data_IF_987716018369
#
_entry.id   IF_987716018369
#
_cell.length_a   1.000
_cell.length_b   1.000
_cell.length_c   1.000
_cell.angle_alpha   90.00
_cell.angle_beta   90.00
_cell.angle_gamma   90.00
#
_symmetry.space_group_name_H-M   'P 1'
#
loop_
_entity.id
_entity.type
_entity.pdbx_description
1 polymer ?
#
# COMPACT_ATOMS: atom_id res chain seq x y z
N UNK A 1 0.72 -33.70 -29.43
CA UNK A 1 0.39 -32.55 -27.87
C UNK A 1 1.61 -31.70 -27.34
N UNK A 2 2.71 -32.70 -27.04
CA UNK A 2 3.99 -31.54 -26.88
C UNK A 2 4.33 -30.69 -27.98
N UNK A 3 4.19 -30.86 -28.91
CA UNK A 3 5.26 -30.13 -29.87
C UNK A 3 3.95 -29.08 -29.85
N UNK A 4 2.34 -29.31 -30.20
CA UNK A 4 1.60 -28.12 -29.81
C UNK A 4 1.90 -27.23 -29.21
N UNK A 5 1.94 -27.72 -27.62
CA UNK A 5 2.17 -27.55 -26.35
C UNK A 5 3.26 -26.20 -26.44
N UNK A 6 4.67 -26.97 -27.04
CA UNK A 6 6.23 -25.85 -26.83
C UNK A 6 6.51 -25.33 -28.38
N UNK A 7 4.67 -24.90 -29.04
CA UNK A 7 5.27 -24.23 -30.31
C UNK A 7 6.05 -22.32 -29.87
N UNK A 8 6.40 -21.77 -30.42
CA UNK A 8 7.12 -20.40 -30.49
C UNK A 8 6.25 -19.63 -30.03
N UNK A 9 4.90 -19.81 -30.41
CA UNK A 9 3.42 -18.92 -29.84
C UNK A 9 3.67 -18.66 -27.95
N UNK A 10 3.93 -19.49 -27.40
CA UNK A 10 4.42 -19.79 -25.94
C UNK A 10 5.81 -19.02 -25.54
N UNK A 11 6.93 -19.08 -26.56
CA UNK A 11 8.09 -18.42 -26.30
C UNK A 11 7.93 -16.79 -26.46
N UNK A 12 6.70 -16.75 -27.56
CA UNK A 12 6.27 -14.98 -27.72
C UNK A 12 6.24 -14.32 -26.42
N UNK A 13 4.94 -15.55 -25.76
CA UNK A 13 4.03 -14.92 -24.59
C UNK A 13 4.90 -14.87 -23.11
N UNK A 14 5.83 -15.82 -23.53
CA UNK A 14 6.96 -15.11 -21.95
C UNK A 14 7.68 -14.12 -22.67
N UNK A 15 8.57 -13.98 -23.75
CA UNK A 15 8.75 -12.73 -23.81
C UNK A 15 8.43 -11.35 -23.64
N UNK A 16 6.83 -11.68 -24.18
CA UNK A 16 5.94 -10.54 -23.95
C UNK A 16 5.68 -10.12 -22.44
N UNK A 17 5.78 -11.22 -21.64
CA UNK A 17 6.19 -11.00 -20.44
C UNK A 17 7.17 -10.45 -19.36
N UNK A 18 8.33 -10.80 -19.70
CA UNK A 18 9.38 -10.06 -19.63
C UNK A 18 9.60 -8.04 -20.39
N UNK A 19 9.03 -8.26 -21.14
CA UNK A 19 9.18 -6.71 -21.78
C UNK A 19 7.92 -5.67 -20.75
N UNK A 20 6.88 -6.75 -20.73
CA UNK A 20 5.99 -6.00 -19.75
C UNK A 20 6.70 -5.98 -18.09
N UNK A 21 7.40 -6.86 -17.39
CA UNK A 21 7.93 -6.62 -16.47
C UNK A 21 8.95 -5.54 -16.30
N UNK A 22 9.47 -5.48 -17.16
CA UNK A 22 11.29 -4.49 -17.41
C UNK A 22 10.47 -2.80 -17.10
N UNK A 23 8.94 -3.34 -18.09
CA UNK A 23 8.55 -1.63 -18.30
C UNK A 23 7.84 -1.69 -16.55
N UNK A 24 7.53 -2.25 -15.54
CA UNK A 24 6.54 -2.22 -14.79
C UNK A 24 8.15 -1.86 -13.84
N UNK A 25 9.11 -2.67 -13.96
CA UNK A 25 10.34 -2.30 -13.35
C UNK A 25 10.88 -0.98 -13.12
N UNK A 26 10.86 -0.41 -14.62
CA UNK A 26 11.08 1.14 -15.05
C UNK A 26 10.09 2.02 -13.98
N UNK A 27 8.81 1.87 -14.01
CA UNK A 27 7.77 2.34 -13.57
C UNK A 27 8.00 2.29 -11.82
N UNK A 28 8.42 1.48 -11.35
CA UNK A 28 8.19 1.46 -9.76
C UNK A 28 9.71 2.36 -9.41
N UNK A 29 10.67 1.43 -10.63
CA UNK A 29 12.29 2.38 -10.15
C UNK A 29 12.49 3.57 -9.50
N UNK A 30 11.32 4.46 -10.27
CA UNK A 30 11.47 6.19 -10.29
C UNK A 30 12.84 6.63 -10.75
N UNK A 31 13.35 5.67 -11.74
CA UNK A 31 15.12 5.97 -12.17
C UNK A 31 14.94 7.34 -13.28
N UNK A 32 15.20 8.67 -13.47
CA UNK A 32 14.78 9.73 -13.37
C UNK A 32 15.30 9.65 -15.38
N UNK A 33 15.58 8.39 -15.84
CA UNK A 33 15.99 8.68 -16.88
C UNK A 33 15.26 8.04 -18.34
N UNK A 34 13.69 7.76 -17.45
CA UNK A 34 12.93 7.50 -18.55
C UNK A 34 11.92 8.52 -19.34
N UNK A 35 11.93 8.69 -20.82
CA UNK A 35 11.02 9.40 -21.42
C UNK A 35 9.86 9.88 -20.85
N UNK A 36 9.13 11.10 -20.57
CA UNK A 36 8.26 11.67 -20.29
C UNK A 36 7.17 10.93 -20.61
N UNK A 37 6.91 10.24 -21.84
CA UNK A 37 5.95 9.62 -22.24
C UNK A 37 6.02 8.41 -22.06
N UNK A 38 6.40 7.53 -21.60
CA UNK A 38 6.15 6.12 -21.30
C UNK A 38 5.83 6.20 -19.26
N UNK A 39 5.91 7.59 -18.95
CA UNK A 39 5.46 7.82 -17.08
C UNK A 39 4.02 7.17 -17.45
N UNK A 40 3.85 6.07 -16.22
CA UNK A 40 2.34 5.73 -15.65
C UNK A 40 2.10 7.11 -14.89
N UNK A 41 2.33 8.46 -14.85
CA UNK A 41 1.94 9.33 -14.49
C UNK A 41 2.35 10.58 -15.06
N UNK A 42 1.01 10.99 -15.61
CA UNK A 42 1.16 12.17 -16.26
C UNK A 42 1.63 13.68 -15.41
N UNK A 43 1.09 13.60 -14.44
CA UNK A 43 0.84 14.53 -13.34
C UNK A 43 1.25 14.35 -12.40
N UNK A 44 2.75 13.66 -12.29
CA UNK A 44 3.13 12.84 -10.58
C UNK A 44 2.98 12.41 -9.96
N UNK A 45 1.00 12.11 -10.06
CA UNK A 45 0.97 11.19 -9.28
C UNK A 45 0.83 9.54 -9.49
N UNK A 46 2.08 8.70 -9.08
CA UNK A 46 1.76 7.45 -9.26
C UNK A 46 0.76 6.80 -8.64
N UNK A 47 0.21 6.30 -9.81
CA UNK A 47 -0.85 5.32 -9.87
C UNK A 47 -0.62 4.05 -9.22
N UNK A 48 -0.33 4.11 -8.00
CA UNK A 48 0.14 2.93 -7.33
C UNK A 48 -1.17 1.49 -7.30
N UNK A 49 -2.17 2.15 -7.68
CA UNK A 49 -2.92 0.86 -7.99
C UNK A 49 -2.89 0.13 -8.98
N UNK A 50 -2.80 1.50 -10.25
CA UNK A 50 -2.49 0.69 -11.41
C UNK A 50 -1.81 -0.10 -11.37
N UNK A 51 -0.38 0.12 -10.86
CA UNK A 51 1.00 -1.17 -11.03
C UNK A 51 0.47 -2.11 -10.48
N UNK A 52 0.01 -1.91 -8.98
CA UNK A 52 -0.70 -2.98 -8.14
C UNK A 52 -1.41 -4.00 -9.07
N UNK A 53 -2.14 -3.06 -9.83
CA UNK A 53 -2.93 -4.13 -10.50
C UNK A 53 -1.95 -4.85 -11.64
N UNK A 54 -1.26 -4.12 -12.46
CA UNK A 54 -0.59 -4.77 -13.40
C UNK A 54 0.57 -5.70 -13.11
N UNK A 55 1.18 -5.54 -11.61
CA UNK A 55 1.91 -6.91 -11.05
C UNK A 55 1.50 -7.70 -11.09
N UNK A 56 -0.12 -7.93 -10.58
CA UNK A 56 -0.66 -9.36 -10.44
C UNK A 56 -1.32 -9.39 -11.80
N UNK A 57 -1.50 -8.73 -12.38
CA UNK A 57 -1.89 -9.58 -13.71
C UNK A 57 -0.47 -10.08 -14.49
N UNK A 58 0.35 -9.49 -14.54
CA UNK A 58 2.06 -10.23 -14.75
C UNK A 58 2.09 -11.21 -14.18
N UNK A 59 2.47 -10.90 -12.92
CA UNK A 59 2.27 -12.11 -12.12
C UNK A 59 1.19 -13.60 -12.62
N UNK A 60 -0.12 -13.14 -13.17
CA UNK A 60 -0.65 -14.35 -13.71
C UNK A 60 -0.49 -14.68 -14.86
N UNK A 61 -0.49 -13.90 -15.80
CA UNK A 61 0.31 -14.42 -17.20
C UNK A 61 1.97 -15.23 -17.10
N UNK A 62 2.73 -15.28 -15.99
CA UNK A 62 3.70 -15.87 -16.07
C UNK A 62 3.67 -17.04 -15.63
N UNK A 63 2.48 -17.35 -15.25
CA UNK A 63 2.01 -18.64 -14.00
C UNK A 63 1.33 -19.81 -15.52
N UNK A 64 0.79 -19.11 -16.12
CA UNK A 64 -0.46 -19.48 -17.19
C UNK A 64 -0.16 -20.91 -17.81
N UNK A 65 1.24 -21.67 -17.82
CA UNK A 65 1.26 -23.33 -17.81
C UNK A 65 2.62 -23.61 -16.57
N UNK A 66 2.52 -24.78 -16.24
CA UNK A 66 3.17 -25.07 -15.13
C UNK A 66 4.46 -26.36 -16.17
N UNK A 67 5.77 -25.89 -16.28
CA UNK A 67 6.28 -26.41 -16.91
C UNK A 67 6.60 -28.03 -16.28
N UNK A 68 6.57 -28.19 -14.95
CA UNK A 68 6.24 -29.42 -14.55
C UNK A 68 5.66 -30.90 -15.03
N UNK A 69 4.86 -30.57 -15.30
CA UNK A 69 4.21 -31.45 -15.84
C UNK A 69 4.65 -32.54 -17.48
N UNK A 70 4.83 -30.92 -18.13
CA UNK A 70 5.42 -31.22 -19.42
C UNK A 70 6.92 -32.29 -18.85
N UNK A 71 7.67 -31.65 -18.25
CA UNK A 71 9.14 -31.75 -17.68
C UNK A 71 8.87 -33.52 -17.42
N UNK A 72 7.65 -33.94 -16.10
CA UNK A 72 7.93 -35.23 -15.77
C UNK A 72 7.06 -36.07 -17.37
N UNK A 73 6.15 -35.81 -17.89
CA UNK A 73 6.07 -36.85 -19.36
C UNK A 73 6.96 -36.76 -20.46
N UNK A 74 8.20 -35.94 -20.27
CA UNK A 74 9.74 -35.93 -21.19
C UNK A 74 9.90 -36.96 -20.68
N UNK A 75 9.95 -36.99 -19.44
CA UNK A 75 10.98 -37.99 -18.22
C UNK A 75 10.85 -39.44 -18.79
N UNK A 76 9.19 -39.46 -18.36
CA UNK A 76 9.01 -40.67 -19.05
C UNK A 76 8.88 -41.26 -20.12
N UNK A 77 8.99 -40.22 -21.16
CA UNK A 77 9.19 -40.51 -22.60
C UNK A 77 10.75 -41.32 -22.52
N UNK A 78 11.63 -40.31 -22.06
CA UNK A 78 12.73 -40.78 -22.60
C UNK A 78 13.23 -42.23 -21.87
N UNK A 79 12.53 -42.49 -20.58
CA UNK A 79 12.74 -43.74 -19.88
C UNK A 79 11.83 -44.94 -20.93
N UNK A 80 11.08 -44.72 -21.61
CA UNK A 80 9.96 -46.19 -22.26
C UNK A 80 11.26 -46.46 -23.90
N UNK A 81 11.55 -44.96 -24.13
CA UNK A 81 12.56 -44.97 -25.38
C UNK A 81 14.02 -45.62 -24.90
N UNK A 82 14.45 -45.64 -23.47
CA UNK A 82 15.75 -46.06 -23.18
C UNK A 82 15.44 -47.35 -23.09
N UNK A 83 14.08 -47.77 -22.57
CA UNK A 83 13.89 -49.61 -22.13
C UNK A 83 13.76 -49.93 -23.95
N UNK A 84 13.07 -49.87 -25.01
CA UNK A 84 12.64 -49.59 -26.17
C UNK A 84 14.40 -49.88 -26.69
N UNK A 85 15.15 -49.07 -26.49
CA UNK A 85 16.51 -49.05 -27.23
C UNK A 85 17.55 -50.43 -26.70
N UNK A 86 17.22 -50.63 -25.37
CA UNK A 86 18.01 -52.03 -24.48
C UNK A 86 17.36 -53.37 -25.23
N UNK A 87 15.90 -53.29 -25.61
CA UNK A 87 14.89 -54.05 -25.70
C UNK A 87 15.85 -54.71 -27.29
N UNK A 88 15.74 -53.19 -28.23
CA UNK A 88 16.59 -53.83 -29.64
C UNK A 88 17.92 -54.61 -29.60
N UNK A 89 18.33 -53.39 -28.67
CA UNK A 89 20.25 -54.06 -28.53
C UNK A 89 20.22 -55.98 -28.14
N UNK A 90 19.26 -55.91 -26.90
CA UNK A 90 19.40 -57.17 -26.69
C UNK A 90 19.18 -58.48 -27.61
N UNK A 91 17.83 -58.00 -28.58
CA UNK A 91 17.54 -58.59 -29.63
C UNK A 91 18.39 -58.94 -30.56
N UNK A 92 19.49 -57.50 -30.48
CA UNK A 92 20.52 -57.85 -31.83
C UNK A 92 21.77 -58.41 -31.75
N UNK A 93 22.12 -58.79 -30.55
CA UNK A 93 23.08 -59.71 -29.88
C UNK A 93 23.10 -61.18 -29.61
N UNK A 94 21.37 -61.87 -30.12
CA UNK A 94 20.61 -62.99 -30.13
C UNK A 94 21.19 -63.64 -31.27
N UNK A 95 20.81 -62.49 -32.61
CA UNK A 95 21.13 -62.72 -33.98
C UNK A 95 22.57 -63.36 -34.67
N UNK A 96 23.12 -64.82 -34.07
CA UNK A 96 24.10 -65.30 -34.62
C UNK A 96 23.74 -66.27 -35.96
N UNK A 97 23.64 -65.19 -36.86
CA UNK A 97 24.08 -65.72 -38.55
C UNK A 97 23.65 -66.80 -39.28
N UNK A 98 22.50 -66.34 -40.17
CA UNK A 98 22.83 -67.04 -41.51
C UNK A 98 22.48 -65.96 -42.46
N UNK A 99 23.64 -66.10 -43.22
CA UNK A 99 23.63 -64.94 -44.83
C UNK A 99 23.08 -66.18 -45.90
N UNK A 100 22.76 -65.04 -46.85
CA UNK A 100 21.57 -65.11 -47.77
C UNK A 100 20.50 -65.48 -48.29
N UNK A 101 19.65 -64.89 -47.73
CA UNK A 101 18.19 -64.75 -47.93
C UNK A 101 17.51 -63.07 -48.19
N UNK A 102 17.09 -62.61 -49.44
CA UNK A 102 16.75 -60.92 -49.71
C UNK A 102 15.64 -60.56 -48.62
N UNK A 103 15.23 -61.67 -47.81
CA UNK A 103 14.86 -61.01 -46.46
C UNK A 103 15.28 -61.41 -44.96
N UNK A 104 16.52 -61.28 -45.51
CA UNK A 104 17.24 -61.05 -44.16
C UNK A 104 18.20 -59.38 -44.35
N UNK A 105 17.83 -59.15 -45.77
CA UNK A 105 18.58 -57.85 -46.38
C UNK A 105 17.87 -56.83 -45.93
N UNK A 106 16.45 -57.09 -46.30
CA UNK A 106 15.01 -56.22 -45.48
C UNK A 106 14.59 -56.09 -44.22
N UNK A 107 14.76 -57.10 -43.64
CA UNK A 107 14.97 -56.87 -41.98
C UNK A 107 16.34 -56.45 -41.17
N UNK A 108 17.29 -56.47 -41.95
CA UNK A 108 18.72 -55.37 -41.59
C UNK A 108 18.32 -53.95 -41.97
N UNK A 109 17.73 -53.49 -43.06
CA UNK A 109 17.46 -52.49 -43.78
C UNK A 109 16.10 -51.78 -42.46
N UNK A 110 14.89 -52.38 -42.59
CA UNK A 110 14.19 -51.93 -41.32
C UNK A 110 14.54 -51.45 -40.21
N UNK A 111 15.27 -52.51 -39.45
CA UNK A 111 16.03 -52.23 -38.18
C UNK A 111 17.31 -51.18 -38.51
N UNK A 112 17.66 -50.49 -39.46
CA UNK A 112 18.39 -49.66 -39.11
C UNK A 112 17.40 -48.11 -39.23
N UNK A 113 16.81 -48.29 -40.18
CA UNK A 113 15.26 -47.25 -39.65
C UNK A 113 14.72 -47.16 -38.96
N UNK A 114 14.59 -48.42 -38.07
CA UNK A 114 14.29 -47.96 -37.01
C UNK A 114 15.52 -47.27 -35.81
N UNK A 115 16.19 -47.64 -35.50
CA UNK A 115 17.34 -47.38 -34.77
C UNK A 115 17.77 -45.66 -35.12
N UNK A 116 17.52 -45.06 -36.43
CA UNK A 116 17.02 -44.11 -36.74
C UNK A 116 16.25 -42.91 -36.34
N UNK A 117 15.39 -44.08 -36.57
CA UNK A 117 13.63 -43.08 -36.03
C UNK A 117 14.12 -42.78 -34.53
N UNK A 118 14.48 -44.12 -33.55
CA UNK A 118 14.87 -43.70 -32.60
C UNK A 118 15.58 -43.00 -31.95
N UNK A 119 17.12 -42.71 -32.74
CA UNK A 119 17.87 -42.00 -32.30
C UNK A 119 17.48 -40.21 -32.31
N UNK A 120 16.18 -40.10 -34.10
CA UNK A 120 15.96 -38.97 -34.08
C UNK A 120 14.76 -37.95 -32.45
N UNK A 121 14.25 -39.48 -32.56
CA UNK A 121 13.46 -39.43 -31.26
C UNK A 121 13.85 -38.70 -30.08
N UNK A 122 14.74 -39.26 -29.77
CA UNK A 122 15.62 -38.91 -28.20
C UNK A 122 16.19 -38.11 -28.68
N UNK A 123 17.03 -37.53 -29.75
CA UNK A 123 17.20 -36.22 -29.78
C UNK A 123 16.16 -34.98 -29.26
N UNK A 124 14.92 -35.72 -29.94
CA UNK A 124 13.98 -34.52 -30.27
C UNK A 124 13.54 -34.45 -28.27
N UNK A 125 13.49 -35.69 -27.86
CA UNK A 125 12.94 -35.23 -26.78
C UNK A 125 14.44 -34.69 -25.53
N UNK A 126 14.59 -34.83 -26.03
CA UNK A 126 16.76 -34.05 -25.06
C UNK A 126 15.88 -32.41 -25.19
N UNK A 127 16.08 -32.27 -26.63
CA UNK A 127 15.71 -30.69 -26.66
C UNK A 127 14.30 -29.90 -25.85
N UNK A 128 13.56 -31.31 -25.98
CA UNK A 128 12.36 -30.72 -24.96
C UNK A 128 12.52 -30.18 -23.66
N UNK A 129 13.79 -31.58 -23.23
CA UNK A 129 13.95 -31.18 -21.38
C UNK A 129 14.43 -29.64 -21.65
N UNK A 130 15.55 -29.71 -22.36
CA UNK A 130 16.61 -28.75 -22.11
C UNK A 130 15.45 -27.36 -22.12
N UNK A 131 14.58 -27.42 -23.15
CA UNK A 131 13.87 -26.10 -23.76
C UNK A 131 13.20 -26.21 -21.72
N UNK A 132 12.00 -26.97 -21.75
CA UNK A 132 11.25 -27.09 -20.37
C UNK A 132 12.35 -26.35 -19.02
N UNK A 133 13.69 -27.13 -19.17
CA UNK A 133 13.94 -26.47 -18.16
C UNK A 133 14.61 -24.89 -18.20
N UNK A 134 14.81 -24.52 -19.27
CA UNK A 134 14.93 -23.41 -19.78
C UNK A 134 13.84 -22.05 -19.29
N UNK A 135 12.84 -22.83 -19.57
CA UNK A 135 11.52 -21.87 -19.37
C UNK A 135 11.08 -22.57 -17.84
N UNK A 136 11.57 -23.37 -17.42
CA UNK A 136 11.24 -23.17 -15.37
C UNK A 136 11.99 -21.82 -14.74
N UNK A 137 13.39 -21.90 -15.08
CA UNK A 137 14.41 -21.03 -14.90
C UNK A 137 13.95 -19.71 -14.88
N UNK A 138 13.11 -19.51 -15.92
CA UNK A 138 12.58 -17.98 -16.85
C UNK A 138 11.40 -17.86 -15.87
N UNK A 139 10.66 -18.48 -15.10
CA UNK A 139 9.51 -18.28 -14.46
C UNK A 139 9.55 -17.77 -13.05
N UNK A 140 10.81 -18.73 -12.69
CA UNK A 140 11.26 -18.65 -11.48
C UNK A 140 12.07 -17.45 -10.98
N UNK A 141 12.71 -16.81 -12.38
CA UNK A 141 13.43 -15.53 -11.61
C UNK A 141 12.77 -14.48 -12.18
N UNK A 142 11.82 -14.50 -13.15
CA UNK A 142 10.58 -13.20 -13.22
C UNK A 142 10.07 -13.53 -12.74
N UNK A 143 9.38 -14.10 -11.65
CA UNK A 143 8.39 -14.43 -10.73
C UNK A 143 9.19 -13.69 -9.00
N UNK A 144 10.64 -13.65 -8.90
CA UNK A 144 11.45 -13.58 -7.97
C UNK A 144 11.76 -11.90 -8.34
N UNK A 145 11.59 -11.67 -9.44
CA UNK A 145 11.58 -10.00 -9.70
C UNK A 145 10.57 -9.30 -9.38
N UNK A 146 9.23 -10.20 -9.57
CA UNK A 146 7.88 -9.12 -9.78
C UNK A 146 7.76 -9.50 -7.81
N UNK A 147 8.04 -10.63 -7.36
CA UNK A 147 8.37 -10.42 -5.98
C UNK A 147 8.86 -8.94 -5.30
N UNK A 148 10.58 -8.55 -5.57
CA UNK A 148 10.97 -7.23 -5.14
C UNK A 148 10.36 -6.53 -5.82
N UNK A 149 10.02 -6.21 -7.16
CA UNK A 149 9.05 -5.06 -7.42
C UNK A 149 8.01 -4.78 -6.25
N UNK A 150 6.77 -5.44 -6.36
CA UNK A 150 6.14 -5.07 -5.04
C UNK A 150 6.29 -5.00 -3.56
N UNK A 151 7.18 -5.43 -3.50
CA UNK A 151 7.72 -5.29 -1.84
C UNK A 151 8.55 -3.86 -1.86
N UNK A 152 8.97 -3.39 -3.28
CA UNK A 152 9.44 -1.69 -3.56
C UNK A 152 8.38 -1.13 -3.35
N UNK A 153 6.88 -1.23 -4.32
CA UNK A 153 5.73 -0.51 -4.48
C UNK A 153 4.62 -0.66 -2.91
N UNK A 154 4.79 -1.74 -2.06
CA UNK A 154 4.52 -1.51 -0.43
C UNK A 154 5.34 -0.35 0.31
N UNK A 155 6.54 -0.51 0.25
CA UNK A 155 7.58 0.31 0.60
C UNK A 155 7.23 2.02 0.33
N UNK A 156 6.85 1.99 -0.89
CA UNK A 156 6.38 3.57 -1.08
C UNK A 156 5.19 3.50 -0.84
N UNK A 157 3.97 2.95 -0.78
CA UNK A 157 2.87 2.85 -0.63
C UNK A 157 3.05 3.37 1.57
N UNK A 158 3.70 2.61 2.06
CA UNK A 158 3.62 2.66 3.65
C UNK A 158 4.12 4.08 3.83
N UNK A 159 5.79 4.66 2.70
CA UNK A 159 6.27 6.47 3.20
C UNK A 159 4.86 7.05 3.06
N UNK A 160 4.29 6.91 1.49
CA UNK A 160 3.36 7.95 1.77
C UNK A 160 2.32 8.07 2.26
N UNK A 161 1.71 6.71 2.86
CA UNK A 161 0.47 7.42 4.16
C UNK A 161 1.03 7.21 5.40
N UNK A 162 2.39 7.68 5.80
CA UNK A 162 3.08 8.30 6.88
C UNK A 162 3.32 9.72 6.83
N UNK A 163 3.72 9.92 5.71
CA UNK A 163 3.30 11.66 4.52
C UNK A 163 2.40 12.19 5.44
N UNK A 164 1.14 11.26 4.43
CA UNK A 164 0.11 11.71 4.38
C UNK A 164 -0.83 11.83 5.91
N UNK A 165 -0.11 11.16 6.88
CA UNK A 165 -0.68 10.89 8.41
C UNK A 165 0.12 12.21 8.98
N UNK A 166 1.27 12.92 9.02
CA UNK A 166 1.71 13.96 9.21
C UNK A 166 1.08 14.95 8.77
N UNK A 167 0.77 15.23 7.40
CA UNK A 167 0.38 16.55 6.82
C UNK A 167 -1.28 16.54 7.78
N UNK A 168 -2.26 15.76 7.95
CA UNK A 168 -3.62 15.16 8.32
C UNK A 168 -2.92 15.91 10.31
N UNK A 169 -2.16 15.36 10.62
CA UNK A 169 -1.83 15.76 11.46
C UNK A 169 -1.86 17.68 11.92
N UNK A 170 -0.58 18.03 11.04
CA UNK A 170 -0.75 19.46 10.57
C UNK A 170 -2.06 20.17 10.80
N UNK A 171 -2.57 19.62 9.70
CA UNK A 171 -4.33 20.61 9.44
C UNK A 171 -5.00 20.21 10.61
N UNK A 172 -5.10 19.16 11.36
CA UNK A 172 -5.83 18.73 12.41
C UNK A 172 -4.94 20.09 13.59
N UNK A 173 -3.69 20.13 13.75
CA UNK A 173 -3.41 21.07 14.54
C UNK A 173 -3.89 22.71 14.79
N UNK A 174 -3.53 22.63 13.21
CA UNK A 174 -4.59 24.29 12.93
C UNK A 174 -5.85 24.53 13.11
N UNK A 175 -6.65 23.71 12.88
CA UNK A 175 -8.03 23.36 13.17
C UNK A 175 -8.60 23.60 14.59
N UNK A 176 -7.70 23.15 15.43
CA UNK A 176 -7.91 22.82 16.59
C UNK A 176 -7.41 24.25 17.10
N UNK A 177 -6.46 24.88 16.92
CA UNK A 177 -5.96 26.43 16.88
C UNK A 177 -6.92 27.50 17.10
N UNK A 178 -7.81 26.99 15.58
CA UNK A 178 -8.86 27.87 14.71
C UNK A 178 -9.77 28.01 15.71
N UNK A 179 -9.97 26.67 16.48
CA UNK A 179 -11.45 26.11 17.03
C UNK A 179 -11.32 27.11 18.73
N UNK A 180 -10.22 26.78 18.82
CA UNK A 180 -9.43 27.59 20.42
C UNK A 180 -10.19 29.06 20.13
N UNK A 181 -9.69 29.61 18.76
CA UNK A 181 -9.91 31.28 19.15
C UNK A 181 -11.18 31.66 18.75
N UNK A 182 -11.91 30.59 18.18
CA UNK A 182 -13.66 30.88 17.82
C UNK A 182 -14.10 30.50 19.19
N UNK A 183 -14.00 29.53 19.94
CA UNK A 183 -14.29 29.27 21.56
C UNK A 183 -14.09 30.17 22.16
N UNK A 184 -13.06 31.37 22.11
CA UNK A 184 -13.03 32.15 22.58
C UNK A 184 -13.64 33.45 22.76
N UNK A 185 -14.06 33.59 21.18
CA UNK A 185 -15.00 34.35 21.06
C UNK A 185 -16.73 34.03 21.38
N UNK A 186 -16.65 32.83 21.25
CA UNK A 186 -18.52 32.23 22.09
C UNK A 186 -18.06 32.48 23.38
N UNK A 187 -17.15 32.30 24.52
CA UNK A 187 -17.37 32.75 25.78
C UNK A 187 -17.86 34.07 25.86
N UNK A 188 -17.20 35.76 24.50
CA UNK A 188 -17.31 36.61 25.04
C UNK A 188 -19.50 37.02 24.69
N UNK A 189 -19.47 36.49 23.62
CA UNK A 189 -20.77 36.34 23.57
C UNK A 189 -22.02 35.46 24.53
N UNK A 190 -21.39 34.85 25.42
CA UNK A 190 -21.95 34.31 26.26
C UNK A 190 -22.19 35.05 27.50
N UNK A 191 -20.86 35.78 27.88
CA UNK A 191 -20.93 36.49 28.70
C UNK A 191 -21.71 37.86 28.51
N UNK A 192 -21.70 38.40 27.42
CA UNK A 192 -22.51 39.28 26.88
C UNK A 192 -24.00 39.25 27.34
N UNK A 193 -24.87 38.18 27.17
CA UNK A 193 -25.81 37.48 27.40
C UNK A 193 -26.68 37.43 28.67
N UNK A 194 -25.07 37.06 29.80
CA UNK A 194 -24.98 36.61 30.72
C UNK A 194 -25.58 38.01 31.58
N UNK A 195 -24.69 39.14 30.94
CA UNK A 195 -25.24 40.33 31.79
C UNK A 195 -26.45 40.94 31.31
N UNK A 196 -26.68 41.08 29.74
CA UNK A 196 -28.56 41.55 29.18
C UNK A 196 -29.73 40.93 29.75
N UNK A 197 -29.53 39.44 29.61
CA UNK A 197 -30.85 38.86 30.57
C UNK A 197 -31.56 39.27 30.95
N UNK A 198 -30.40 38.91 32.75
CA UNK A 198 -31.52 39.59 33.63
C UNK A 198 -32.17 41.08 33.78
N UNK A 199 -31.13 42.09 32.90
CA UNK A 199 -31.66 43.24 33.25
C UNK A 199 -32.73 43.50 32.40
N UNK A 200 -32.81 43.12 31.21
CA UNK A 200 -34.08 42.98 29.98
C UNK A 200 -35.10 42.31 31.02
N UNK A 201 -35.15 40.73 31.32
CA UNK A 201 -36.11 40.31 32.13
C UNK A 201 -36.76 41.20 33.03
N UNK A 202 -36.24 41.55 34.26
CA UNK A 202 -36.88 42.59 35.01
C UNK A 202 -37.34 44.17 34.74
N UNK A 203 -36.04 44.61 33.29
CA UNK A 203 -36.97 45.52 32.89
C UNK A 203 -38.58 45.55 31.65
N UNK A 204 -38.83 44.18 31.70
CA UNK A 204 -39.86 43.71 31.12
C UNK A 204 -40.96 44.00 32.47
N UNK A 205 -40.38 43.04 32.85
CA UNK A 205 -41.57 42.77 34.50
C UNK A 205 -41.76 44.00 35.38
N UNK A 206 -41.11 45.08 35.05
CA UNK A 206 -41.36 46.27 35.55
C UNK A 206 -41.76 47.38 34.64
N UNK A 207 -42.02 46.84 33.36
CA UNK A 207 -42.64 47.81 32.45
C UNK A 207 -44.15 47.04 32.78
N UNK A 208 -44.37 46.39 32.97
CA UNK A 208 -45.98 46.29 33.60
C UNK A 208 -46.30 46.32 34.64
N UNK A 209 -47.65 46.46 34.59
CA UNK A 209 -48.84 47.67 35.37
C UNK A 209 -48.55 47.17 37.18
N UNK A 210 -48.05 46.22 37.10
CA UNK A 210 -47.56 45.91 38.69
C UNK A 210 -47.12 46.92 39.75
N UNK A 211 -46.33 48.20 39.21
CA UNK A 211 -45.80 48.97 40.02
C UNK A 211 -46.40 50.42 39.64
N UNK A 212 -46.53 51.02 40.57
CA UNK A 212 -47.63 52.43 40.14
C UNK A 212 -47.31 53.40 40.31
N UNK A 213 -46.22 54.11 39.57
CA UNK A 213 -45.72 55.19 39.47
C UNK A 213 -45.68 56.48 39.49
N UNK A 214 -46.78 56.78 40.12
CA UNK A 214 -47.45 57.98 39.64
C UNK A 214 -46.64 59.08 40.59
N UNK A 215 -46.47 60.30 40.10
CA UNK A 215 -45.80 61.40 40.56
C UNK A 215 -46.26 62.27 41.68
N UNK A 216 -46.43 61.95 42.65
CA UNK A 216 -46.95 62.98 43.79
C UNK A 216 -46.36 64.15 43.40
N UNK A 217 -47.34 65.18 43.64
CA UNK A 217 -47.07 66.61 43.35
C UNK A 217 -45.80 67.37 43.59
N UNK A 218 -44.64 66.85 43.64
CA UNK A 218 -43.17 67.81 44.22
C UNK A 218 -42.23 66.72 43.05
N UNK A 219 -42.31 65.26 42.97
CA UNK A 219 -41.17 64.59 42.37
C UNK A 219 -41.28 64.12 40.82
N UNK A 220 -40.26 64.66 40.35
CA UNK A 220 -40.50 63.88 38.84
C UNK A 220 -40.23 62.74 38.46
N UNK A 221 -39.57 61.62 39.14
CA UNK A 221 -39.57 60.42 39.49
C UNK A 221 -40.18 59.91 40.69
N UNK A 222 -40.91 58.72 40.48
CA UNK A 222 -41.45 58.25 41.18
C UNK A 222 -40.20 57.50 42.48
N UNK A 223 -40.76 57.52 43.68
CA UNK A 223 -39.83 56.94 44.44
C UNK A 223 -39.31 55.66 44.69
N UNK A 224 -40.04 54.74 43.66
CA UNK A 224 -39.59 53.42 43.75
C UNK A 224 -39.18 52.70 42.89
N UNK A 225 -38.22 53.56 41.98
CA UNK A 225 -37.41 53.66 41.01
C UNK A 225 -36.02 52.77 41.72
N UNK A 226 -35.65 52.86 42.96
CA UNK A 226 -34.51 52.60 43.48
C UNK A 226 -34.64 51.18 43.66
N UNK A 227 -35.67 50.54 43.59
CA UNK A 227 -36.28 48.75 44.08
C UNK A 227 -35.64 48.46 43.10
N UNK A 228 -36.24 48.51 41.50
CA UNK A 228 -35.59 48.29 40.24
C UNK A 228 -33.92 47.86 40.67
N UNK A 229 -32.74 48.85 41.00
CA UNK A 229 -31.51 48.97 41.25
C UNK A 229 -31.40 48.10 42.33
N UNK A 230 -32.09 47.67 43.27
CA UNK A 230 -31.33 46.84 44.45
C UNK A 230 -31.77 45.15 43.96
N UNK A 231 -32.73 45.24 42.79
CA UNK A 231 -33.20 43.68 42.68
C UNK A 231 -32.20 43.69 41.89
N UNK A 232 -31.45 44.33 40.62
CA UNK A 232 -31.54 44.14 39.32
C UNK A 232 -29.64 43.99 39.33
N UNK A 233 -29.30 44.61 40.22
CA UNK A 233 -27.45 44.57 40.71
C UNK A 233 -27.03 43.47 40.82
N UNK A 234 -27.43 42.87 42.34
CA UNK A 234 -27.50 41.27 42.91
C UNK A 234 -28.04 40.20 42.30
N UNK A 235 -28.95 40.21 41.39
CA UNK A 235 -29.45 39.26 40.63
C UNK A 235 -28.46 39.16 39.56
N UNK A 236 -28.09 40.12 39.03
CA UNK A 236 -26.99 40.11 37.72
C UNK A 236 -25.25 39.71 38.31
N UNK A 237 -24.94 39.98 39.29
CA UNK A 237 -24.01 39.51 39.93
C UNK A 237 -23.91 38.27 40.59
N UNK A 238 -25.27 37.68 41.05
CA UNK A 238 -25.76 36.44 41.08
C UNK A 238 -24.97 35.32 40.05
N UNK A 239 -25.51 35.87 38.86
CA UNK A 239 -25.56 34.86 37.56
C UNK A 239 -24.26 35.15 36.51
N UNK A 240 -23.73 36.43 36.64
CA UNK A 240 -22.39 36.51 36.21
C UNK A 240 -21.41 35.93 37.14
N UNK A 241 -21.57 35.92 39.00
CA UNK A 241 -20.78 35.01 39.34
C UNK A 241 -20.58 33.75 39.37
N UNK A 242 -21.60 33.17 39.73
CA UNK A 242 -22.22 31.97 39.24
C UNK A 242 -21.23 31.03 38.17
N UNK A 243 -21.38 31.65 36.97
CA UNK A 243 -20.88 31.67 35.69
C UNK A 243 -19.33 31.63 35.75
N UNK A 244 -18.76 32.55 36.44
CA UNK A 244 -17.12 33.39 37.04
C UNK A 244 -16.57 32.29 37.14
N UNK A 245 -17.56 31.71 38.17
CA UNK A 245 -17.05 30.71 39.12
C UNK A 245 -16.93 28.83 38.72
N UNK A 246 -18.05 29.02 37.79
CA UNK A 246 -18.19 27.22 36.91
C UNK A 246 -17.23 28.09 35.69
N UNK A 247 -16.99 28.79 34.65
CA UNK A 247 -16.25 28.69 33.79
C UNK A 247 -14.49 28.41 34.56
N UNK A 248 -14.12 29.30 35.70
CA UNK A 248 -12.97 29.10 36.22
C UNK A 248 -12.47 27.83 36.91
N UNK A 249 -13.62 26.94 37.20
CA UNK A 249 -13.61 25.98 37.84
C UNK A 249 -13.51 24.77 36.22
N UNK A 250 -13.62 25.06 35.26
CA UNK A 250 -13.83 24.31 33.99
C UNK A 250 -12.64 24.67 33.21
N UNK A 251 -12.16 25.96 33.17
CA UNK A 251 -10.98 26.31 32.65
C UNK A 251 -9.32 26.04 33.30
N UNK A 252 -9.38 25.21 34.72
CA UNK A 252 -8.64 24.72 35.50
C UNK A 252 -8.24 23.79 35.10
N UNK A 253 -9.34 22.53 34.82
CA UNK A 253 -9.57 21.25 34.47
C UNK A 253 -9.23 20.95 33.37
N UNK A 254 -9.54 22.05 31.75
CA UNK A 254 -9.49 22.15 30.04
C UNK A 254 -7.52 21.92 30.07
N UNK A 255 -6.92 23.32 31.28
CA UNK A 255 -5.71 23.35 31.38
C UNK A 255 -5.01 22.78 31.13
N UNK A 256 -5.37 21.49 32.49
CA UNK A 256 -4.74 20.20 32.77
C UNK A 256 -4.66 19.15 31.64
N UNK A 257 -6.07 19.06 30.79
CA UNK A 257 -5.97 18.00 30.00
C UNK A 257 -5.52 18.79 28.50
N UNK A 258 -5.50 20.13 28.29
CA UNK A 258 -4.39 20.67 27.44
C UNK A 258 -3.03 20.18 27.71
N UNK A 259 -2.59 20.49 28.83
CA UNK A 259 -0.75 20.29 28.95
C UNK A 259 -1.07 18.50 28.99
N UNK A 260 -1.70 17.81 29.74
CA UNK A 260 -1.26 16.09 29.27
C UNK A 260 -1.69 16.32 27.88
N UNK A 261 -2.12 16.48 26.94
CA UNK A 261 -2.45 16.19 25.35
C UNK A 261 -1.15 16.69 24.71
N UNK A 262 -0.66 17.35 25.44
CA UNK A 262 0.50 18.36 24.40
C UNK A 262 1.76 17.37 25.23
N UNK A 263 1.75 16.84 25.96
CA UNK A 263 3.01 16.15 26.71
C UNK A 263 3.06 14.71 26.48
N UNK A 264 1.97 14.48 25.83
CA UNK A 264 1.18 12.71 25.25
C UNK A 264 2.05 13.50 23.93
N UNK A 265 1.57 14.28 23.15
CA UNK A 265 2.18 14.43 21.78
C UNK A 265 3.68 14.82 21.42
N UNK A 266 4.43 15.04 22.26
CA UNK A 266 5.61 15.58 22.12
C UNK A 266 6.48 14.46 22.49
N UNK A 267 5.89 13.36 23.33
CA UNK A 267 6.56 12.06 23.48
C UNK A 267 6.35 10.94 22.27
N UNK A 268 4.89 11.18 21.51
CA UNK A 268 4.64 10.67 20.34
C UNK A 268 5.40 11.12 19.15
N UNK A 269 5.54 12.33 19.09
CA UNK A 269 6.60 13.00 17.78
C UNK A 269 8.58 12.18 17.91
N UNK A 270 8.22 12.30 19.47
CA UNK A 270 10.26 11.79 20.02
C UNK A 270 10.00 10.40 19.38
N UNK A 271 9.02 9.34 19.47
CA UNK A 271 9.13 8.11 19.49
C UNK A 271 9.16 7.83 17.86
N UNK A 272 7.97 8.66 17.52
CA UNK A 272 8.16 8.94 15.62
C UNK A 272 9.62 9.13 15.13
N UNK A 273 10.10 10.25 15.58
CA UNK A 273 11.61 10.70 15.09
C UNK A 273 12.66 9.61 15.76
N UNK A 274 12.54 8.78 16.35
CA UNK A 274 12.98 8.29 16.81
C UNK A 274 13.33 6.70 16.34
N UNK A 275 11.99 6.31 15.94
CA UNK A 275 11.89 5.36 15.08
C UNK A 275 12.12 5.12 13.70
N UNK A 276 11.85 6.68 12.90
CA UNK A 276 12.28 6.97 11.82
C UNK A 276 14.20 7.42 11.48
N UNK A 277 14.39 7.67 12.25
CA UNK A 277 16.49 7.68 12.57
C UNK A 277 16.36 6.31 12.86
N UNK A 278 15.48 5.26 13.10
CA UNK A 278 16.71 4.08 13.43
C UNK A 278 16.27 3.35 12.07
N UNK A 279 15.30 3.68 11.68
CA UNK A 279 15.46 2.97 9.63
C UNK A 279 15.66 3.40 8.87
N UNK A 280 15.99 4.53 8.76
CA UNK A 280 17.23 5.47 8.02
C UNK A 280 18.73 5.34 8.14
N UNK A 281 19.26 5.01 9.53
CA UNK A 281 20.28 4.07 9.78
C UNK A 281 20.77 2.85 9.22
N UNK A 282 19.93 1.91 9.15
CA UNK A 282 19.75 0.69 8.87
C UNK A 282 19.84 0.47 7.26
N UNK A 283 19.66 1.49 6.60
CA UNK A 283 19.14 1.40 5.28
C UNK A 283 20.93 2.11 4.54
N UNK A 284 21.68 3.22 5.39
CA UNK A 284 23.12 3.54 5.13
C UNK A 284 24.46 2.18 5.36
N UNK A 285 23.82 0.99 5.93
CA UNK A 285 25.37 0.09 6.01
C UNK A 285 25.53 -0.88 5.19
N UNK A 286 24.55 -0.97 4.44
CA UNK A 286 24.46 -2.59 3.17
C UNK A 286 25.18 -1.74 1.95
N UNK A 287 25.56 -0.76 1.52
CA UNK A 287 26.33 0.07 0.19
C UNK A 287 27.48 -0.02 0.14
N UNK A 288 28.09 -0.44 1.54
CA UNK A 288 29.49 0.37 2.15
C UNK A 288 30.53 -0.73 1.89
N UNK A 289 30.27 -2.48 1.83
CA UNK A 289 30.99 -2.94 1.32
C UNK A 289 31.62 -3.83 -0.10
N UNK A 290 32.17 -2.52 -0.98
CA UNK A 290 32.69 -2.94 -2.18
C UNK A 290 33.66 -4.06 -1.16
N UNK A 291 34.21 -5.09 -1.62
CA UNK A 291 35.65 -5.86 -1.52
C UNK A 291 36.45 -4.94 -2.48
N UNK A 292 37.57 -4.41 -1.77
CA UNK A 292 39.13 -4.43 -2.77
C UNK A 292 38.93 -5.60 -3.75
N UNK A 293 39.29 -5.43 -4.81
CA UNK A 293 40.30 -6.49 -5.53
C UNK A 293 41.57 -7.17 -5.03
N UNK A 294 41.83 -8.16 -4.91
CA UNK A 294 43.32 -8.31 -4.93
C UNK A 294 44.19 -7.92 -5.73
N UNK A 295 45.46 -7.45 -5.19
CA UNK A 295 46.72 -7.16 -5.63
C UNK A 295 47.38 -8.23 -6.82
N UNK A 296 47.94 -7.75 -7.52
CA UNK A 296 48.56 -9.18 -8.23
C UNK A 296 49.95 -9.15 -7.50
#
# INVERSE_FOLDING_TARGET
MLSLDLSPAHDQKQREARDWLRHLENAVSLRDEVDPQERYAPEGLLEIDGLSRDLVECHGHVMWKRPQAYRALVTEMERAMGRFRESITAVTDMDHGSDLDELAARERQHRRDLVRMHGSMMARLEFYRVKLTGLENYVHTTLARLKVQREALYNIMSQREARLNLEIAGEQRRIAHASKRDSTAMKTISLMGALFLPGTYLASVFSTSFFDFKPTASSRVASDLWIYFIVTIPLTAAIVGSWWWWDRRREAQFARDDEDLEKNIDKMERDIMFHLRKRTMSKAHTWNSISTPPRP
#
